data_IF_849395606602
#
_entry.id   IF_849395606602
#
_cell.length_a   1.000
_cell.length_b   1.000
_cell.length_c   1.000
_cell.angle_alpha   90.00
_cell.angle_beta   90.00
_cell.angle_gamma   90.00
#
_symmetry.space_group_name_H-M   'P 1'
#
loop_
_entity.id
_entity.type
_entity.pdbx_description
1 polymer ?
#
# COMPACT_ATOMS: atom_id res chain seq x y z
N UNK A 1 53.19 -36.38 44.41
CA UNK A 1 53.96 -35.49 43.09
C UNK A 1 52.26 -34.57 43.27
N UNK A 2 51.61 -34.12 43.99
CA UNK A 2 51.97 -32.89 44.17
C UNK A 2 51.53 -31.90 43.15
N UNK A 3 50.46 -31.07 42.86
CA UNK A 3 50.61 -29.57 43.59
C UNK A 3 50.69 -28.12 42.64
N UNK A 4 50.31 -27.63 42.56
CA UNK A 4 48.52 -27.26 43.05
C UNK A 4 48.13 -25.37 43.33
N UNK A 5 47.49 -25.36 44.10
CA UNK A 5 47.11 -23.59 45.23
C UNK A 5 46.54 -22.98 43.61
N UNK A 6 45.79 -22.10 44.34
CA UNK A 6 44.49 -21.90 45.19
C UNK A 6 43.70 -20.43 44.79
N UNK A 7 42.19 -20.84 45.15
CA UNK A 7 41.68 -20.00 46.31
C UNK A 7 41.75 -18.90 46.65
N UNK A 8 41.00 -17.98 46.62
CA UNK A 8 39.64 -17.91 47.15
C UNK A 8 39.28 -16.27 47.33
N UNK A 9 38.37 -15.86 47.41
CA UNK A 9 37.24 -16.02 49.07
C UNK A 9 35.94 -15.15 48.50
N UNK A 10 34.93 -15.01 49.09
CA UNK A 10 33.97 -14.97 48.79
C UNK A 10 33.80 -13.86 50.17
N UNK A 11 33.00 -12.46 50.37
CA UNK A 11 31.76 -12.38 51.25
C UNK A 11 31.60 -11.05 51.15
N UNK A 12 30.56 -10.75 51.29
CA UNK A 12 29.56 -9.29 51.47
C UNK A 12 28.63 -9.25 52.75
N UNK A 13 28.79 -8.54 54.16
CA UNK A 13 27.46 -7.96 54.00
C UNK A 13 27.36 -6.26 54.41
N UNK A 14 26.32 -5.82 54.49
CA UNK A 14 25.62 -4.97 55.18
C UNK A 14 26.09 -3.47 55.82
N UNK A 15 24.88 -2.46 56.19
CA UNK A 15 24.94 -1.35 56.79
C UNK A 15 25.83 -0.88 57.49
N UNK A 16 25.93 0.13 58.15
CA UNK A 16 25.10 1.63 58.31
C UNK A 16 25.63 2.70 58.01
N UNK A 17 25.76 3.98 58.55
CA UNK A 17 24.28 5.04 58.34
C UNK A 17 24.79 6.40 58.33
N UNK A 18 24.26 7.58 58.40
CA UNK A 18 23.53 8.53 58.60
C UNK A 18 25.27 9.97 58.83
N UNK A 19 25.25 11.31 58.96
CA UNK A 19 24.18 11.78 58.02
C UNK A 19 25.06 13.64 58.19
N UNK A 20 24.36 14.50 57.88
CA UNK A 20 24.71 15.75 58.64
C UNK A 20 25.89 16.79 57.90
N UNK A 21 25.87 17.84 58.07
CA UNK A 21 24.83 19.06 57.87
C UNK A 21 26.06 20.50 57.20
N UNK A 22 25.24 21.52 56.89
CA UNK A 22 25.52 22.85 56.83
C UNK A 22 26.83 23.59 57.84
N UNK A 23 27.79 24.49 57.49
CA UNK A 23 27.06 25.95 56.89
C UNK A 23 28.26 27.14 56.70
N UNK A 24 27.44 27.63 55.71
CA UNK A 24 28.10 29.31 55.56
C UNK A 24 29.61 29.58 56.24
N UNK A 25 29.88 30.42 54.51
CA UNK A 25 30.66 32.23 55.26
C UNK A 25 30.76 33.06 53.99
N UNK A 26 30.33 34.34 54.18
CA UNK A 26 30.40 35.43 53.43
C UNK A 26 31.51 36.34 53.01
N UNK A 27 31.90 37.15 51.90
CA UNK A 27 32.22 38.02 52.20
C UNK A 27 32.23 39.09 50.56
N UNK A 28 31.42 40.36 50.54
CA UNK A 28 31.72 41.41 49.99
C UNK A 28 31.40 41.47 48.37
N UNK A 29 30.72 41.89 47.46
CA UNK A 29 29.98 42.73 47.18
C UNK A 29 31.12 43.73 46.24
N UNK A 30 30.48 44.20 45.09
CA UNK A 30 30.91 45.37 44.57
C UNK A 30 29.91 45.20 43.58
N UNK A 31 28.68 46.64 42.89
CA UNK A 31 28.06 47.03 42.28
C UNK A 31 28.34 48.33 41.93
N UNK A 32 27.51 49.42 40.78
CA UNK A 32 27.13 48.94 39.43
C UNK A 32 27.87 49.32 38.58
N UNK A 33 27.43 49.84 37.11
CA UNK A 33 26.33 49.32 36.23
C UNK A 33 26.50 49.26 35.41
N UNK A 34 26.10 48.18 34.30
CA UNK A 34 25.72 48.72 32.81
C UNK A 34 24.56 48.38 32.46
N UNK A 35 23.71 49.18 32.25
CA UNK A 35 22.72 49.98 31.00
C UNK A 35 22.27 48.54 30.04
N UNK A 36 21.56 47.85 30.53
CA UNK A 36 20.60 46.85 29.61
C UNK A 36 19.70 47.69 28.97
N UNK A 37 19.70 47.35 27.66
CA UNK A 37 18.43 48.21 26.81
C UNK A 37 17.17 47.18 26.95
N UNK A 38 16.12 47.60 26.74
CA UNK A 38 14.85 46.85 26.99
C UNK A 38 14.12 46.63 26.00
N UNK A 39 14.22 45.99 24.76
CA UNK A 39 13.84 45.52 23.66
C UNK A 39 12.57 44.68 23.75
N UNK A 40 11.25 45.47 23.22
CA UNK A 40 10.19 45.45 23.53
C UNK A 40 9.48 43.64 22.76
N UNK A 41 10.22 43.54 21.95
CA UNK A 41 9.36 42.63 21.14
C UNK A 41 9.70 41.14 21.43
N UNK A 42 10.63 40.46 22.40
CA UNK A 42 10.45 39.50 22.75
C UNK A 42 9.42 38.85 23.56
N UNK A 43 8.61 39.95 24.08
CA UNK A 43 7.44 39.64 24.99
C UNK A 43 6.05 39.03 24.14
N UNK A 44 5.71 39.65 23.42
CA UNK A 44 4.99 39.28 21.94
C UNK A 44 4.46 37.63 22.31
N UNK A 45 5.73 36.58 21.62
CA UNK A 45 5.83 35.57 20.86
C UNK A 45 5.44 34.71 22.07
N UNK A 46 5.20 35.22 23.15
CA UNK A 46 4.80 33.59 24.62
C UNK A 46 3.51 33.33 24.84
N UNK A 47 2.74 33.97 24.26
CA UNK A 47 1.17 33.96 24.34
C UNK A 47 0.07 33.38 23.47
N UNK A 48 0.52 32.09 23.01
CA UNK A 48 -0.45 31.61 22.28
C UNK A 48 -0.58 29.92 21.52
N UNK A 49 0.49 29.82 22.94
CA UNK A 49 0.20 28.01 23.41
C UNK A 49 -0.35 27.77 24.29
N UNK A 50 -1.66 27.91 24.21
CA UNK A 50 -3.00 26.76 24.58
C UNK A 50 -2.63 25.74 24.99
N UNK A 51 -2.07 24.80 25.95
CA UNK A 51 -2.29 23.34 25.85
C UNK A 51 -3.63 22.79 26.16
N UNK A 52 -4.50 23.02 25.27
CA UNK A 52 -5.57 21.57 25.25
C UNK A 52 -4.53 20.53 25.86
N UNK A 53 -5.06 19.18 26.68
CA UNK A 53 -4.68 18.62 27.11
C UNK A 53 -5.11 17.92 25.97
N UNK A 54 -4.40 16.91 25.39
CA UNK A 54 -4.35 15.69 24.20
C UNK A 54 -5.70 14.83 24.62
N UNK A 55 -6.29 14.76 24.10
CA UNK A 55 -7.38 13.91 24.58
C UNK A 55 -6.77 12.50 24.19
N UNK A 56 -6.76 11.69 25.02
CA UNK A 56 -5.98 10.29 25.22
C UNK A 56 -7.06 9.63 23.94
N UNK A 57 -6.02 8.94 22.76
CA UNK A 57 -6.51 8.55 21.37
C UNK A 57 -7.75 7.41 21.85
N UNK A 58 -8.56 7.13 21.63
CA UNK A 58 -9.44 6.06 21.78
C UNK A 58 -9.28 5.31 21.14
N UNK A 59 -9.17 3.67 22.56
CA UNK A 59 -8.01 3.10 22.47
C UNK A 59 -8.57 1.71 21.41
N UNK A 60 -7.27 1.55 20.57
CA UNK A 60 -7.80 0.74 19.19
C UNK A 60 -8.84 -0.57 19.46
N UNK A 61 -9.18 -0.83 18.63
CA UNK A 61 -10.72 -2.16 18.88
C UNK A 61 -9.96 -3.65 18.96
N UNK A 62 -8.48 -3.46 18.02
CA UNK A 62 -7.96 -4.29 17.88
C UNK A 62 -8.77 -6.20 16.81
N UNK A 63 -10.17 -5.50 16.54
CA UNK A 63 -10.99 -6.85 16.11
C UNK A 63 -12.36 -6.39 16.73
N UNK A 64 -13.24 -7.13 17.05
CA UNK A 64 -14.66 -7.13 17.14
C UNK A 64 -15.28 -7.37 15.62
N UNK A 65 -16.65 -7.47 15.39
CA UNK A 65 -17.51 -7.42 14.31
C UNK A 65 -17.41 -6.57 13.42
N UNK A 66 -17.09 -5.19 14.05
CA UNK A 66 -16.94 -4.12 13.09
C UNK A 66 -16.29 -3.69 11.95
N UNK A 67 -15.19 -4.08 13.04
CA UNK A 67 -13.25 -4.02 12.46
C UNK A 67 -13.21 -5.03 11.61
N UNK A 68 -13.89 -6.11 11.35
CA UNK A 68 -13.46 -7.37 10.34
C UNK A 68 -14.49 -6.95 9.41
N UNK A 69 -15.96 -6.70 9.75
CA UNK A 69 -16.29 -5.88 8.36
C UNK A 69 -16.08 -5.03 7.56
N UNK A 70 -15.04 -3.93 8.36
CA UNK A 70 -14.41 -3.29 7.09
C UNK A 70 -13.13 -3.62 6.83
N UNK A 71 -12.52 -4.57 7.00
CA UNK A 71 -11.40 -5.56 6.25
C UNK A 71 -12.37 -5.96 5.20
N UNK A 72 -13.44 -6.72 5.48
CA UNK A 72 -14.32 -7.44 4.36
C UNK A 72 -14.67 -6.53 3.12
N UNK A 73 -15.00 -5.24 3.70
CA UNK A 73 -15.04 -4.21 2.80
C UNK A 73 -14.37 -4.11 1.86
N UNK A 74 -12.92 -3.25 2.56
CA UNK A 74 -12.00 -3.15 1.92
C UNK A 74 -11.30 -3.96 0.98
N UNK A 75 -11.49 -5.39 1.83
CA UNK A 75 -11.04 -6.52 0.81
C UNK A 75 -12.14 -6.63 -0.97
N UNK A 76 -13.16 -6.77 -0.35
CA UNK A 76 -14.37 -6.50 -1.87
C UNK A 76 -13.83 -5.25 -2.69
N UNK A 77 -13.64 -4.02 -2.15
CA UNK A 77 -13.40 -3.04 -2.94
C UNK A 77 -11.74 -3.09 -3.36
N UNK A 78 -10.78 -3.61 -2.87
CA UNK A 78 -9.11 -3.82 -3.16
C UNK A 78 -9.67 -5.62 -4.55
N UNK A 79 -10.66 -6.17 -4.31
CA UNK A 79 -10.71 -7.29 -5.30
C UNK A 79 -11.31 -6.64 -6.90
N UNK A 80 -12.26 -5.54 -6.42
CA UNK A 80 -12.98 -4.67 -7.90
C UNK A 80 -11.65 -4.09 -8.33
N UNK A 81 -10.77 -2.98 -7.50
CA UNK A 81 -10.05 -1.87 -8.02
C UNK A 81 -8.91 -2.94 -8.62
N UNK A 82 -7.96 -3.34 -7.78
CA UNK A 82 -7.11 -4.21 -8.13
C UNK A 82 -7.04 -5.40 -9.09
N UNK A 83 -8.06 -5.87 -9.22
CA UNK A 83 -8.41 -6.88 -10.45
C UNK A 83 -8.63 -6.33 -11.55
N UNK A 84 -9.12 -5.04 -12.06
CA UNK A 84 -9.40 -4.33 -12.66
C UNK A 84 -7.77 -4.06 -13.75
N UNK A 85 -6.93 -4.12 -12.32
CA UNK A 85 -5.45 -3.40 -13.05
C UNK A 85 -4.38 -4.74 -13.03
N UNK A 86 -4.63 -6.21 -12.75
CA UNK A 86 -4.41 -7.14 -13.17
C UNK A 86 -5.12 -7.84 -14.18
N UNK A 87 -6.15 -6.67 -15.06
CA UNK A 87 -6.58 -7.52 -15.94
C UNK A 87 -6.39 -6.83 -17.23
N UNK A 88 -5.28 -5.43 -16.97
CA UNK A 88 -5.02 -4.85 -18.11
C UNK A 88 -4.45 -5.12 -19.54
N UNK A 89 -3.70 -6.59 -19.40
CA UNK A 89 -2.81 -7.10 -20.32
C UNK A 89 -3.92 -8.11 -21.07
N UNK A 90 -5.19 -8.43 -20.62
CA UNK A 90 -6.20 -9.14 -21.74
C UNK A 90 -6.88 -7.89 -22.23
N UNK A 91 -7.34 -6.93 -21.39
CA UNK A 91 -8.10 -5.97 -22.18
C UNK A 91 -7.15 -5.27 -23.73
N UNK A 92 -6.04 -5.27 -23.07
CA UNK A 92 -5.03 -4.80 -24.22
C UNK A 92 -4.66 -5.55 -25.50
N UNK A 93 -4.62 -6.87 -25.21
CA UNK A 93 -4.70 -8.04 -26.09
C UNK A 93 -5.71 -8.10 -26.95
N UNK A 94 -7.10 -7.87 -25.80
CA UNK A 94 -7.97 -7.66 -27.17
C UNK A 94 -8.41 -7.12 -28.12
N UNK A 95 -8.54 -5.36 -27.38
CA UNK A 95 -8.31 -4.72 -28.28
C UNK A 95 -7.45 -4.11 -29.47
N UNK A 96 -6.79 -4.93 -29.33
CA UNK A 96 -5.54 -4.70 -30.32
C UNK A 96 -5.37 -5.04 -30.87
N UNK A 97 -6.21 -6.41 -30.88
CA UNK A 97 -6.88 -7.74 -32.15
C UNK A 97 -8.37 -7.05 -32.77
N UNK A 98 -8.78 -6.40 -32.48
CA UNK A 98 -10.09 -5.97 -32.59
C UNK A 98 -10.82 -4.39 -32.89
N UNK A 99 -10.99 -4.07 -31.87
CA UNK A 99 -11.82 -2.52 -32.05
C UNK A 99 -10.32 -1.44 -32.24
N UNK A 100 -9.09 -1.70 -32.02
CA UNK A 100 -7.96 -0.89 -32.50
C UNK A 100 -6.92 -1.56 -32.99
N UNK A 101 -6.94 -2.61 -33.96
CA UNK A 101 -6.53 -3.17 -34.80
C UNK A 101 -5.45 -2.50 -35.54
N UNK A 102 -5.80 -1.55 -36.04
CA UNK A 102 -4.85 -0.50 -37.38
C UNK A 102 -4.29 0.67 -36.01
N UNK A 103 -4.10 0.64 -35.02
CA UNK A 103 -3.41 1.77 -34.33
C UNK A 103 -1.82 0.41 -33.45
N UNK A 104 -1.03 1.71 -33.23
CA UNK A 104 0.17 0.15 -32.98
C UNK A 104 -0.07 0.54 -31.65
N UNK A 105 0.48 -1.12 -30.60
CA UNK A 105 0.52 -1.50 -29.34
C UNK A 105 0.94 -0.09 -28.60
N UNK A 106 2.03 0.38 -29.27
CA UNK A 106 2.55 2.18 -27.94
C UNK A 106 1.22 2.57 -28.24
N UNK A 107 0.62 3.03 -28.77
CA UNK A 107 -0.54 4.11 -28.99
C UNK A 107 -1.36 3.28 -27.93
N UNK A 108 -2.31 2.35 -27.87
CA UNK A 108 -3.34 1.37 -27.28
C UNK A 108 -2.36 1.67 -25.74
N UNK A 109 -1.00 0.67 -25.59
CA UNK A 109 -0.70 0.96 -23.90
C UNK A 109 -0.82 2.59 -23.16
N UNK A 110 -0.44 3.81 -24.12
CA UNK A 110 -1.16 5.05 -23.32
C UNK A 110 -2.78 5.05 -22.57
N UNK A 111 -3.51 4.20 -22.88
CA UNK A 111 -4.79 4.01 -22.28
C UNK A 111 -4.46 3.23 -21.10
N UNK A 112 -4.37 2.19 -21.18
CA UNK A 112 -3.37 1.82 -20.05
C UNK A 112 -2.59 2.11 -18.76
N UNK A 113 -1.42 3.14 -19.54
CA UNK A 113 -0.82 4.04 -18.84
C UNK A 113 -1.49 4.94 -18.23
N UNK A 114 -2.29 5.68 -18.90
CA UNK A 114 -2.86 6.58 -17.91
C UNK A 114 -3.81 6.36 -16.95
N UNK A 115 -4.80 4.96 -17.27
CA UNK A 115 -5.51 4.77 -16.04
C UNK A 115 -4.37 4.57 -14.70
N UNK A 116 -3.40 3.61 -15.37
CA UNK A 116 -2.28 3.11 -13.92
C UNK A 116 -1.80 4.77 -13.17
N UNK A 117 -1.23 5.34 -14.35
CA UNK A 117 -1.21 6.81 -13.42
C UNK A 117 -2.18 7.27 -12.66
N UNK A 118 -3.29 7.76 -12.92
CA UNK A 118 -4.43 8.14 -12.53
C UNK A 118 -4.83 7.49 -11.35
N UNK A 119 -5.18 6.08 -11.30
CA UNK A 119 -5.35 4.88 -10.10
C UNK A 119 -4.03 5.51 -9.07
N UNK A 120 -2.87 6.09 -9.00
CA UNK A 120 -1.71 6.30 -7.65
C UNK A 120 -1.70 7.43 -7.53
N UNK A 121 -1.66 8.51 -8.90
CA UNK A 121 -1.65 10.06 -8.62
C UNK A 121 -2.59 10.53 -7.76
N UNK A 122 -4.18 10.56 -8.57
CA UNK A 122 -4.97 10.96 -7.70
C UNK A 122 -4.87 10.46 -6.28
N UNK A 123 -4.31 9.77 -5.84
CA UNK A 123 -3.83 9.41 -4.02
C UNK A 123 -3.20 10.18 -3.24
N UNK A 124 -2.89 11.00 -4.05
CA UNK A 124 -2.05 12.35 -3.20
C UNK A 124 -2.51 13.02 -2.84
N UNK A 125 -4.16 13.49 -3.37
CA UNK A 125 -5.04 14.93 -3.10
C UNK A 125 -5.95 13.80 -2.42
N UNK A 126 -6.56 13.06 -2.68
CA UNK A 126 -7.69 11.17 -1.98
C UNK A 126 -7.36 11.52 -0.56
N UNK A 127 -5.78 11.12 -0.51
CA UNK A 127 -5.73 10.96 1.17
C UNK A 127 -6.21 12.00 2.29
N UNK A 128 -5.45 13.14 1.80
CA UNK A 128 -5.86 14.56 2.31
C UNK A 128 -7.28 14.62 2.53
N UNK A 129 -8.19 14.54 1.41
CA UNK A 129 -10.01 14.45 1.38
C UNK A 129 -10.23 13.50 2.19
N UNK A 130 -9.80 12.36 2.36
CA UNK A 130 -10.18 11.18 3.13
C UNK A 130 -9.92 11.51 4.91
N UNK A 131 -8.81 12.15 5.47
CA UNK A 131 -8.72 12.28 6.66
C UNK A 131 -9.75 13.50 7.13
N UNK A 132 -9.87 13.97 5.97
CA UNK A 132 -11.18 15.61 6.18
C UNK A 132 -12.62 15.50 6.02
N UNK A 133 -12.80 14.00 5.34
CA UNK A 133 -14.26 13.97 4.92
C UNK A 133 -14.48 12.00 5.11
N UNK A 134 -13.60 11.84 5.22
CA UNK A 134 -13.87 10.03 5.70
C UNK A 134 -14.28 9.48 4.38
N UNK A 135 -13.99 7.73 4.41
CA UNK A 135 -14.19 7.15 3.46
C UNK A 135 -15.41 7.19 2.51
N UNK A 136 -16.95 7.42 3.39
CA UNK A 136 -17.95 7.38 2.55
C UNK A 136 -18.18 7.54 1.15
N UNK A 137 -18.05 9.08 1.28
CA UNK A 137 -18.36 9.81 -0.25
C UNK A 137 -17.08 9.90 -1.11
N UNK A 138 -15.91 9.38 -0.94
CA UNK A 138 -14.80 9.05 -1.56
C UNK A 138 -15.08 7.86 -2.39
N UNK A 139 -15.71 6.41 -1.64
CA UNK A 139 -16.20 5.20 -2.04
C UNK A 139 -17.38 5.23 -3.27
N UNK A 140 -18.42 6.33 -2.59
CA UNK A 140 -19.66 6.23 -3.32
C UNK A 140 -19.35 6.79 -4.69
N UNK A 141 -18.46 7.77 -4.97
CA UNK A 141 -18.13 8.25 -6.01
C UNK A 141 -17.05 7.40 -6.84
N UNK A 142 -16.10 6.63 -6.47
CA UNK A 142 -15.39 5.79 -6.35
C UNK A 142 -16.10 4.61 -7.40
N UNK A 143 -17.47 3.90 -6.43
CA UNK A 143 -18.40 2.65 -6.86
C UNK A 143 -19.04 3.29 -8.43
N UNK A 144 -19.52 5.00 -8.69
CA UNK A 144 -20.54 5.35 -9.55
C UNK A 144 -19.14 5.22 -10.65
N UNK A 145 -18.10 5.86 -10.40
CA UNK A 145 -16.88 6.07 -12.01
C UNK A 145 -16.25 4.56 -11.91
N UNK A 146 -16.16 3.53 -11.47
CA UNK A 146 -15.57 2.09 -11.47
C UNK A 146 -16.81 1.47 -12.92
N UNK A 147 -18.06 1.48 -11.94
CA UNK A 147 -19.25 0.84 -12.63
C UNK A 147 -19.37 1.75 -13.96
N UNK A 148 -19.75 2.90 -13.98
CA UNK A 148 -20.03 3.32 -15.59
C UNK A 148 -18.72 3.45 -15.76
N UNK A 149 -17.69 3.19 -15.92
CA UNK A 149 -16.45 3.28 -16.62
C UNK A 149 -16.98 1.61 -17.64
N UNK A 150 -17.08 0.57 -16.22
CA UNK A 150 -17.02 -1.19 -17.21
C UNK A 150 -18.00 -0.93 -18.19
N UNK A 151 -19.50 -0.76 -17.87
CA UNK A 151 -20.31 -0.45 -18.64
C UNK A 151 -20.20 0.32 -20.01
N UNK A 152 -19.79 1.50 -19.93
CA UNK A 152 -19.36 2.39 -21.22
C UNK A 152 -18.08 1.96 -21.83
N UNK A 153 -17.40 1.17 -21.40
CA UNK A 153 -16.36 0.06 -21.69
C UNK A 153 -16.34 -0.93 -23.01
N UNK A 154 -17.75 -1.20 -22.10
CA UNK A 154 -18.72 -2.39 -23.33
C UNK A 154 -19.51 -2.35 -24.27
N UNK A 155 -18.94 -1.13 -24.61
CA UNK A 155 -19.67 0.51 -26.11
C UNK A 155 -18.44 1.11 -26.53
N UNK A 156 -17.24 1.14 -26.04
CA UNK A 156 -16.12 1.59 -26.41
C UNK A 156 -15.97 0.94 -28.15
N UNK A 157 -15.81 1.99 -28.94
CA UNK A 157 -14.87 1.79 -30.33
C UNK A 157 -13.91 2.25 -30.59
N UNK A 158 -13.91 3.49 -30.73
CA UNK A 158 -13.12 4.76 -31.42
C UNK A 158 -11.80 4.90 -29.89
N UNK A 159 -10.71 5.07 -30.53
CA UNK A 159 -9.19 5.22 -29.76
C UNK A 159 -9.61 6.17 -28.37
N UNK A 160 -10.59 7.40 -28.64
CA UNK A 160 -10.68 8.46 -27.64
C UNK A 160 -11.63 8.14 -26.40
N UNK A 161 -12.76 6.90 -26.84
CA UNK A 161 -13.62 6.60 -26.21
C UNK A 161 -12.89 5.69 -24.78
N UNK A 162 -12.04 4.81 -25.14
CA UNK A 162 -11.28 3.96 -24.95
C UNK A 162 -10.08 5.03 -23.89
N UNK A 163 -9.66 5.92 -24.08
CA UNK A 163 -8.82 7.21 -23.37
C UNK A 163 -9.59 7.75 -21.98
N UNK A 164 -10.74 8.19 -22.24
CA UNK A 164 -11.49 8.92 -21.43
C UNK A 164 -12.41 7.94 -20.64
N UNK A 165 -12.82 6.94 -21.14
CA UNK A 165 -13.68 5.66 -20.12
C UNK A 165 -13.18 4.69 -19.21
N UNK A 166 -12.02 4.12 -20.23
CA UNK A 166 -10.84 3.42 -19.25
C UNK A 166 -9.51 4.02 -18.96
N UNK A 167 -8.99 5.22 -19.53
CA UNK A 167 -7.75 5.79 -18.88
C UNK A 167 -8.25 6.61 -17.48
N UNK A 168 -9.06 7.76 -17.99
CA UNK A 168 -9.41 8.97 -17.05
C UNK A 168 -10.71 8.24 -16.03
N UNK A 169 -11.70 8.14 -16.47
CA UNK A 169 -12.72 7.71 -15.65
C UNK A 169 -12.53 6.39 -14.92
N UNK A 170 -12.42 5.35 -15.30
CA UNK A 170 -11.42 4.37 -14.37
C UNK A 170 -10.39 4.54 -13.68
N UNK A 171 -9.51 5.23 -14.20
CA UNK A 171 -8.28 5.46 -13.34
C UNK A 171 -8.79 6.18 -11.91
N UNK A 172 -9.19 6.94 -12.38
CA UNK A 172 -10.06 8.27 -10.93
C UNK A 172 -10.60 7.46 -10.21
N UNK A 173 -11.46 6.58 -10.56
CA UNK A 173 -12.45 5.76 -9.74
C UNK A 173 -11.71 4.70 -9.18
N UNK A 174 -10.86 4.60 -9.62
CA UNK A 174 -10.07 3.02 -8.76
C UNK A 174 -9.06 4.03 -7.53
N UNK A 175 -8.86 5.35 -7.96
CA UNK A 175 -7.86 5.89 -6.76
C UNK A 175 -8.75 5.96 -5.62
N UNK A 176 -10.24 6.54 -6.02
CA UNK A 176 -11.15 6.89 -5.40
C UNK A 176 -11.30 5.48 -4.24
N UNK A 177 -11.26 4.44 -4.71
CA UNK A 177 -11.66 3.35 -4.07
C UNK A 177 -10.42 2.80 -2.81
N UNK A 178 -9.07 2.81 -4.01
CA UNK A 178 -8.06 1.62 -2.92
C UNK A 178 -7.27 2.78 -1.98
N UNK A 179 -7.72 4.25 -2.43
CA UNK A 179 -6.95 4.97 -1.07
C UNK A 179 -7.69 4.50 0.29
N UNK A 180 -8.96 4.95 0.60
CA UNK A 180 -9.95 4.66 1.55
C UNK A 180 -10.08 3.53 2.46
N UNK A 181 -10.34 2.55 1.15
CA UNK A 181 -10.08 1.14 1.74
C UNK A 181 -9.07 0.64 2.61
N UNK A 182 -7.63 1.26 1.63
CA UNK A 182 -6.64 0.74 2.79
C UNK A 182 -6.28 1.32 3.99
N UNK A 183 -7.34 2.65 3.69
CA UNK A 183 -6.78 3.91 4.91
C UNK A 183 -7.58 3.64 6.06
N UNK A 184 -8.68 3.33 5.61
CA UNK A 184 -9.89 3.02 6.53
C UNK A 184 -9.51 1.77 7.50
N UNK A 185 -9.08 0.62 7.37
CA UNK A 185 -8.26 -0.55 7.99
C UNK A 185 -7.43 0.04 8.93
N UNK A 186 -6.70 0.92 8.74
CA UNK A 186 -5.68 1.44 9.73
C UNK A 186 -6.29 2.51 10.82
N UNK A 187 -7.92 2.60 10.52
CA UNK A 187 -8.52 3.26 11.71
C UNK A 187 -8.92 2.37 13.06
N UNK A 188 -8.40 1.36 12.59
CA UNK A 188 -9.37 -0.25 13.34
C UNK A 188 -8.22 -0.83 14.54
N UNK A 189 -7.40 -1.27 13.31
CA UNK A 189 -5.69 -1.78 14.00
C UNK A 189 -5.02 -1.05 13.79
N UNK A 190 -4.05 -1.18 15.23
CA UNK A 190 -2.65 -0.77 15.80
C UNK A 190 -1.59 -1.50 15.86
N UNK A 191 -1.93 -2.77 16.46
CA UNK A 191 -1.38 -4.12 16.22
C UNK A 191 -1.01 -4.90 15.74
N UNK A 192 -2.26 -5.23 15.11
CA UNK A 192 -2.61 -6.70 14.43
C UNK A 192 -2.34 -5.57 12.87
N UNK A 193 -1.76 -4.32 12.51
CA UNK A 193 -2.07 -3.32 11.77
C UNK A 193 -1.55 -4.39 9.78
N UNK A 194 -0.56 -4.36 10.04
CA UNK A 194 -0.22 -5.69 8.77
C UNK A 194 -0.74 -6.46 8.44
N UNK A 195 -1.37 -7.50 9.59
CA UNK A 195 -2.36 -8.95 9.00
C UNK A 195 -3.50 -8.17 8.52
N UNK A 196 -4.31 -7.22 9.31
CA UNK A 196 -5.70 -6.55 8.60
C UNK A 196 -5.57 -6.31 7.22
N UNK A 197 -4.43 -4.92 7.45
CA UNK A 197 -4.16 -4.85 5.64
C UNK A 197 -4.02 -5.62 5.02
N UNK A 198 -3.26 -6.59 4.94
CA UNK A 198 -2.65 -7.94 4.22
C UNK A 198 -3.87 -8.27 3.73
N UNK A 199 -4.61 -8.72 4.72
CA UNK A 199 -5.75 -9.62 4.42
C UNK A 199 -6.74 -8.31 3.23
N UNK A 200 -6.87 -7.31 3.50
CA UNK A 200 -7.74 -6.87 2.90
C UNK A 200 -6.95 -6.47 1.85
N UNK A 201 -5.84 -6.56 1.28
CA UNK A 201 -5.11 -6.33 -0.10
C UNK A 201 -5.25 -7.51 -0.82
N UNK A 202 -5.34 -8.62 -0.04
CA UNK A 202 -5.10 -10.24 -0.37
C UNK A 202 -6.73 -10.27 -1.26
N UNK A 203 -7.78 -8.96 -1.04
CA UNK A 203 -9.21 -9.72 -2.18
C UNK A 203 -8.32 -9.04 -3.74
N UNK A 204 -6.74 -8.16 -3.88
CA UNK A 204 -6.85 -7.95 -4.90
C UNK A 204 -5.84 -9.00 -5.58
N UNK A 205 -5.25 -10.20 -4.87
CA UNK A 205 -5.10 -11.32 -5.35
C UNK A 205 -5.16 -12.47 -6.20
N UNK A 206 -7.07 -12.48 -5.76
CA UNK A 206 -7.31 -12.96 -5.77
C UNK A 206 -8.84 -12.07 -7.44
N UNK A 207 -8.70 -11.05 -6.54
CA UNK A 207 -9.19 -10.43 -8.20
C UNK A 207 -8.52 -10.18 -9.32
N UNK A 208 -7.16 -10.39 -9.39
CA UNK A 208 -6.65 -10.62 -10.19
C UNK A 208 -5.91 -12.17 -10.70
N UNK A 209 -6.95 -13.28 -10.03
CA UNK A 209 -6.72 -14.03 -11.09
C UNK A 209 -8.07 -14.77 -11.36
N UNK A 210 -9.53 -14.18 -10.37
CA UNK A 210 -10.68 -14.06 -11.02
C UNK A 210 -11.24 -13.82 -12.10
N UNK A 211 -10.52 -12.18 -12.29
CA UNK A 211 -11.21 -11.14 -13.03
C UNK A 211 -10.25 -11.44 -14.75
N UNK A 212 -9.10 -12.42 -14.76
CA UNK A 212 -8.92 -12.17 -16.56
C UNK A 212 -8.92 -13.91 -16.64
N UNK A 213 -9.46 -14.97 -15.52
CA UNK A 213 -9.51 -16.22 -16.07
C UNK A 213 -11.19 -16.09 -16.92
N UNK A 214 -12.20 -15.82 -15.50
CA UNK A 214 -13.29 -15.30 -16.20
C UNK A 214 -13.71 -14.60 -17.46
N UNK A 215 -12.93 -13.31 -17.59
CA UNK A 215 -12.92 -12.49 -18.60
C UNK A 215 -12.49 -13.19 -20.21
N UNK A 216 -11.42 -13.87 -20.07
CA UNK A 216 -10.99 -14.76 -21.28
C UNK A 216 -11.81 -15.66 -21.54
N UNK A 217 -12.60 -16.98 -20.41
CA UNK A 217 -13.91 -17.52 -20.83
C UNK A 217 -15.15 -16.64 -21.36
N UNK A 218 -15.27 -15.71 -21.18
CA UNK A 218 -16.75 -15.10 -21.52
C UNK A 218 -16.10 -14.31 -23.02
N UNK A 219 -15.08 -13.87 -23.78
CA UNK A 219 -14.82 -13.45 -24.59
C UNK A 219 -14.79 -14.33 -25.77
N UNK A 220 -14.41 -15.45 -25.19
CA UNK A 220 -14.08 -16.89 -26.06
C UNK A 220 -15.63 -17.65 -26.11
N UNK A 221 -16.64 -17.44 -25.15
CA UNK A 221 -17.87 -17.39 -25.82
C UNK A 221 -18.48 -16.85 -26.63
N UNK A 222 -18.82 -17.31 -28.03
CA UNK A 222 -19.91 -16.44 -29.18
C UNK A 222 -21.43 -16.00 -28.84
N UNK A 223 -21.81 -16.53 -27.81
CA UNK A 223 -23.14 -16.10 -27.00
C UNK A 223 -23.08 -14.98 -26.27
N UNK A 224 -21.72 -14.68 -25.70
CA UNK A 224 -21.19 -13.49 -24.84
C UNK A 224 -20.53 -12.64 -25.53
N UNK A 225 -19.77 -13.15 -26.19
CA UNK A 225 -18.27 -12.28 -26.51
C UNK A 225 -17.75 -11.05 -25.85
N UNK A 226 -17.15 -9.83 -26.31
CA UNK A 226 -16.57 -8.77 -25.27
C UNK A 226 -17.72 -7.98 -24.33
N UNK A 227 -19.33 -7.49 -25.42
CA UNK A 227 -19.72 -6.41 -24.80
C UNK A 227 -20.57 -7.47 -23.46
N UNK A 228 -20.94 -8.07 -23.26
CA UNK A 228 -21.06 -8.96 -22.14
C UNK A 228 -20.46 -9.47 -21.07
N UNK A 229 -19.35 -9.73 -21.86
CA UNK A 229 -18.10 -10.15 -20.80
C UNK A 229 -17.57 -9.35 -19.98
N UNK A 230 -17.66 -7.85 -20.79
CA UNK A 230 -17.90 -6.49 -19.94
C UNK A 230 -18.71 -6.22 -19.19
N UNK A 231 -20.17 -6.43 -19.29
CA UNK A 231 -20.83 -6.08 -18.92
C UNK A 231 -20.86 -6.75 -17.22
N UNK A 232 -20.69 -7.86 -17.29
CA UNK A 232 -21.04 -9.50 -16.55
C UNK A 232 -19.79 -8.96 -15.44
N UNK A 233 -17.85 -8.65 -15.61
CA UNK A 233 -17.41 -8.19 -14.83
C UNK A 233 -17.78 -6.70 -14.32
N UNK A 234 -18.54 -5.37 -14.88
CA UNK A 234 -19.38 -4.92 -14.06
C UNK A 234 -20.20 -4.90 -13.26
N UNK A 235 -21.00 -5.66 -13.52
CA UNK A 235 -22.41 -6.34 -12.58
C UNK A 235 -21.44 -7.17 -11.03
N UNK A 236 -20.33 -7.93 -11.46
CA UNK A 236 -19.51 -8.21 -10.65
C UNK A 236 -18.80 -7.39 -9.54
N UNK A 237 -17.98 -6.33 -10.25
CA UNK A 237 -17.65 -4.44 -9.55
C UNK A 237 -18.77 -4.22 -8.60
N UNK A 238 -19.48 -3.93 -9.28
CA UNK A 238 -21.31 -3.63 -8.84
C UNK A 238 -22.02 -4.28 -7.13
N UNK A 239 -21.67 -4.92 -7.22
CA UNK A 239 -21.81 -6.13 -6.21
C UNK A 239 -21.32 -5.96 -5.08
N UNK A 240 -19.46 -6.32 -5.43
CA UNK A 240 -18.22 -6.03 -4.61
C UNK A 240 -17.80 -4.81 -4.28
N UNK A 241 -18.33 -3.55 -4.48
CA UNK A 241 -18.47 -2.15 -4.61
C UNK A 241 -19.65 -1.64 -3.58
N UNK A 242 -20.34 -2.42 -3.73
CA UNK A 242 -21.78 -1.71 -2.72
C UNK A 242 -21.07 -2.68 -1.67
N UNK A 243 -20.69 -3.84 -1.34
CA UNK A 243 -20.41 -4.28 0.07
C UNK A 243 -18.92 -3.19 0.45
N UNK A 244 -18.50 -3.01 -0.25
CA UNK A 244 -17.37 -1.89 0.42
C UNK A 244 -17.94 -0.24 0.91
N UNK A 245 -18.93 -0.25 0.08
CA UNK A 245 -19.79 0.98 0.61
C UNK A 245 -20.58 1.22 1.68
N UNK A 246 -21.30 -0.05 2.02
CA UNK A 246 -21.54 -0.41 3.30
C UNK A 246 -20.91 -0.73 4.64
N UNK A 247 -20.46 -1.50 4.41
CA UNK A 247 -18.94 -1.63 5.39
C UNK A 247 -17.60 -1.11 5.69
N UNK A 248 -17.20 -0.55 4.68
CA UNK A 248 -16.10 0.40 5.20
C UNK A 248 -16.59 2.18 5.66
N UNK A 249 -15.82 2.33 7.06
CA UNK A 249 -16.24 3.18 7.39
C UNK A 249 -15.29 3.76 8.16
N UNK A 250 -14.67 4.67 8.56
CA UNK A 250 -14.17 5.69 9.86
C UNK A 250 -14.24 5.54 10.82
N UNK A 251 -13.49 5.27 12.10
CA UNK A 251 -13.55 5.50 13.31
C UNK A 251 -13.24 6.59 13.55
N UNK A 252 -12.08 7.07 13.06
CA UNK A 252 -11.52 8.59 13.78
C UNK A 252 -12.63 9.55 13.11
N UNK A 253 -12.80 10.47 14.21
CA UNK A 253 -13.65 12.05 14.10
C UNK A 253 -12.64 12.76 12.66
N UNK A 254 -13.08 13.00 11.68
CA UNK A 254 -12.68 14.38 10.40
C UNK A 254 -11.39 15.27 11.88
N UNK A 255 -10.43 15.77 10.90
CA UNK A 255 -8.68 16.17 11.85
C UNK A 255 -9.51 17.58 10.96
N UNK A 256 -10.37 18.14 12.16
CA UNK A 256 -10.62 19.78 11.74
C UNK A 256 -9.76 20.34 11.26
N UNK A 257 -8.61 20.87 11.30
CA UNK A 257 -7.90 21.48 11.00
C UNK A 257 -6.54 20.79 9.73
N UNK A 258 -7.21 19.85 9.06
CA UNK A 258 -6.93 18.89 7.85
C UNK A 258 -6.79 19.64 6.81
N UNK A 259 -5.39 20.21 6.38
CA UNK A 259 -5.35 20.58 5.03
C UNK A 259 -5.58 19.61 3.87
N UNK A 260 -6.35 20.11 2.69
CA UNK A 260 -6.97 19.17 1.64
C UNK A 260 -5.82 19.37 0.56
N UNK A 261 -4.48 20.06 0.62
CA UNK A 261 -3.35 19.76 0.01
C UNK A 261 -2.32 19.43 0.53
N UNK A 262 -1.81 18.43 0.13
CA UNK A 262 0.09 17.95 0.38
C UNK A 262 0.84 19.05 0.98
N UNK A 263 1.26 18.67 1.53
CA UNK A 263 2.82 19.94 1.95
C UNK A 263 4.00 19.12 1.21
N UNK A 264 4.37 19.87 0.36
CA UNK A 264 5.83 19.47 0.09
C UNK A 264 7.14 19.34 0.71
N UNK A 265 6.82 20.05 1.89
CA UNK A 265 8.12 20.27 3.11
C UNK A 265 8.29 18.42 3.44
N UNK A 266 7.32 18.26 3.70
CA UNK A 266 7.75 16.80 4.08
C UNK A 266 8.79 15.89 3.42
N UNK A 267 9.10 16.11 2.13
CA UNK A 267 10.20 15.55 1.34
C UNK A 267 11.55 16.60 1.98
N UNK A 268 11.53 17.22 3.21
CA UNK A 268 13.09 17.79 4.03
C UNK A 268 13.47 16.73 4.50
N UNK A 269 12.30 15.86 5.30
CA UNK A 269 12.58 14.87 5.93
C UNK A 269 13.12 13.38 5.68
N UNK A 270 14.56 13.66 5.68
CA UNK A 270 15.57 12.40 5.28
C UNK A 270 14.72 10.67 5.00
N UNK A 271 13.91 10.58 6.16
CA UNK A 271 13.62 9.44 6.29
C UNK A 271 12.45 9.27 5.42
N UNK A 272 11.63 10.05 5.11
CA UNK A 272 10.79 10.00 4.30
C UNK A 272 10.95 10.43 3.12
N UNK A 273 11.77 10.87 2.57
CA UNK A 273 12.64 11.00 1.10
C UNK A 273 12.67 9.76 0.99
N UNK A 274 14.16 9.26 1.85
CA UNK A 274 14.52 7.76 1.41
C UNK A 274 13.66 7.13 1.24
N UNK A 275 12.94 6.78 2.31
CA UNK A 275 11.34 5.73 1.96
C UNK A 275 10.33 5.70 0.61
N UNK A 276 10.74 7.18 0.28
CA UNK A 276 10.02 6.93 -1.15
C UNK A 276 10.77 6.91 -2.52
N UNK A 277 11.42 7.19 -2.05
CA UNK A 277 12.95 6.82 -3.54
C UNK A 277 12.78 5.23 -3.27
N UNK A 278 12.81 4.98 -1.97
CA UNK A 278 12.94 3.10 -2.47
C UNK A 278 11.66 2.05 -2.58
N UNK A 279 10.76 3.17 -2.78
CA UNK A 279 9.12 2.97 -2.69
C UNK A 279 8.50 2.60 -4.88
N UNK A 280 9.30 3.93 -4.72
CA UNK A 280 9.36 4.27 -6.17
C UNK A 280 10.54 3.01 -7.20
N UNK A 281 11.98 2.82 -6.65
CA UNK A 281 12.38 1.71 -7.33
C UNK A 281 11.87 0.25 -7.00
N UNK A 282 10.92 -0.09 -5.71
CA UNK A 282 10.49 -1.49 -5.85
C UNK A 282 9.12 -1.41 -6.60
N UNK A 283 7.98 -0.31 -6.97
CA UNK A 283 7.29 -0.21 -8.14
C UNK A 283 7.73 -0.61 -9.42
N UNK A 284 8.94 -0.10 -9.88
CA UNK A 284 9.62 -1.07 -10.65
C UNK A 284 9.62 -2.55 -10.83
N UNK A 285 10.35 -2.93 -9.98
CA UNK A 285 10.53 -4.31 -9.44
C UNK A 285 9.05 -5.31 -9.67
N UNK A 286 8.10 -4.54 -9.17
CA UNK A 286 6.71 -5.15 -9.36
C UNK A 286 5.44 -5.13 -10.55
N UNK A 287 6.00 -4.15 -11.37
CA UNK A 287 5.36 -3.96 -12.68
C UNK A 287 5.87 -4.77 -13.71
N UNK A 288 7.30 -4.92 -13.66
CA UNK A 288 8.51 -5.76 -15.01
C UNK A 288 7.68 -6.95 -14.91
N UNK A 289 7.60 -7.91 -14.10
CA UNK A 289 6.93 -9.51 -13.83
C UNK A 289 6.06 -9.15 -14.30
N UNK A 290 5.33 -8.11 -13.81
CA UNK A 290 2.98 -8.52 -14.23
C UNK A 290 3.31 -8.08 -15.36
N UNK A 291 3.99 -7.15 -16.12
CA UNK A 291 3.57 -6.56 -17.18
C UNK A 291 4.32 -8.39 -18.32
N UNK A 292 5.58 -8.24 -17.78
CA UNK A 292 6.31 -8.79 -18.55
C UNK A 292 6.32 -10.76 -19.04
N UNK A 293 5.83 -11.26 -17.56
CA UNK A 293 6.08 -12.48 -17.75
C UNK A 293 5.21 -13.71 -18.66
N UNK A 294 4.08 -12.99 -18.80
CA UNK A 294 3.59 -13.91 -19.88
C UNK A 294 4.39 -13.91 -21.27
N UNK A 295 4.75 -12.07 -21.46
CA UNK A 295 5.58 -12.47 -22.79
C UNK A 295 6.67 -13.05 -23.26
N UNK A 296 7.42 -13.12 -22.24
CA UNK A 296 8.64 -13.13 -21.50
C UNK A 296 8.46 -15.49 -22.05
N UNK A 297 7.76 -15.68 -21.49
CA UNK A 297 7.32 -17.22 -21.58
C UNK A 297 6.99 -17.88 -22.65
N UNK A 298 6.37 -16.86 -23.24
CA UNK A 298 6.03 -17.02 -25.06
C UNK A 298 7.33 -16.92 -25.75
N UNK A 299 8.10 -16.04 -25.59
CA UNK A 299 9.66 -15.97 -26.23
C UNK A 299 10.77 -17.21 -25.80
N UNK A 300 10.33 -18.07 -24.95
CA UNK A 300 11.16 -19.36 -24.15
C UNK A 300 10.47 -20.57 -25.05
N UNK A 301 9.24 -20.13 -25.77
CA UNK A 301 9.23 -21.11 -26.75
C UNK A 301 8.13 -21.74 -26.10
N UNK A 302 7.34 -21.37 -24.55
CA UNK A 302 6.06 -21.89 -23.75
C UNK A 302 4.94 -21.70 -24.54
N UNK A 303 3.79 -22.27 -24.53
CA UNK A 303 2.53 -23.02 -24.74
C UNK A 303 2.11 -21.55 -24.01
N UNK A 304 0.82 -21.15 -24.81
CA UNK A 304 0.09 -20.47 -24.71
C UNK A 304 -1.10 -20.20 -23.76
N UNK A 305 -1.33 -21.05 -23.27
CA UNK A 305 -1.84 -21.55 -22.39
C UNK A 305 -1.06 -21.56 -21.03
N UNK A 306 0.17 -21.91 -21.29
CA UNK A 306 1.36 -21.69 -20.04
C UNK A 306 1.08 -20.42 -19.94
N UNK A 307 1.81 -19.61 -21.12
CA UNK A 307 2.22 -18.14 -21.21
C UNK A 307 1.22 -17.75 -20.28
N UNK A 308 -0.44 -17.78 -20.42
CA UNK A 308 -1.03 -17.20 -19.64
C UNK A 308 -1.25 -17.49 -18.36
N UNK A 309 -1.34 -19.11 -18.09
CA UNK A 309 -1.30 -19.37 -16.75
C UNK A 309 0.09 -18.90 -15.57
N UNK A 310 1.53 -18.41 -16.19
CA UNK A 310 2.02 -18.27 -15.45
C UNK A 310 1.86 -17.00 -14.77
N UNK A 311 1.21 -15.68 -15.08
CA UNK A 311 0.47 -14.93 -14.18
C UNK A 311 -0.25 -15.00 -13.14
N UNK A 312 -1.23 -15.80 -13.43
CA UNK A 312 -2.02 -17.05 -12.63
C UNK A 312 -0.71 -17.30 -10.88
N UNK A 313 -0.48 -17.86 -11.56
CA UNK A 313 0.91 -18.45 -10.72
C UNK A 313 1.23 -17.17 -9.91
N UNK A 314 1.79 -16.40 -10.06
CA UNK A 314 2.34 -15.40 -9.79
C UNK A 314 1.67 -14.59 -9.30
N UNK A 315 0.11 -14.15 -9.01
CA UNK A 315 -0.85 -14.23 -8.23
C UNK A 315 -1.52 -14.74 -7.52
N UNK A 316 -1.06 -16.08 -7.09
CA UNK A 316 -1.16 -17.15 -6.12
C UNK A 316 0.31 -16.77 -4.83
N UNK A 317 0.96 -16.57 -5.72
CA UNK A 317 2.48 -16.12 -4.80
C UNK A 317 1.67 -15.05 -3.85
N UNK A 318 1.74 -14.13 -4.42
CA UNK A 318 0.76 -12.64 -4.39
C UNK A 318 -0.26 -12.51 -3.58
N UNK A 319 -0.54 -13.65 -3.31
CA UNK A 319 -1.99 -13.79 -1.76
C UNK A 319 -0.85 -14.34 -0.88
N UNK A 320 -0.32 -15.22 -0.40
CA UNK A 320 0.67 -15.29 0.93
C UNK A 320 1.42 -14.00 0.77
N UNK A 321 2.15 -13.28 -0.16
CA UNK A 321 2.70 -11.91 -0.14
C UNK A 321 1.85 -10.75 0.77
N UNK A 322 0.80 -10.68 0.53
CA UNK A 322 0.20 -10.06 1.20
C UNK A 322 0.03 -10.21 2.71
N UNK A 323 -0.50 -11.85 3.04
CA UNK A 323 -0.90 -11.94 4.06
C UNK A 323 0.05 -12.20 5.09
N UNK A 324 1.03 -13.15 4.86
CA UNK A 324 2.51 -13.55 5.82
C UNK A 324 3.37 -12.67 6.13
N UNK A 325 3.74 -11.25 5.44
CA UNK A 325 4.50 -9.88 5.45
C UNK A 325 3.78 -8.91 6.37
N UNK A 326 2.74 -8.78 6.47
CA UNK A 326 1.87 -8.21 7.28
C UNK A 326 2.12 -8.61 8.85
N UNK A 327 1.68 -10.07 8.73
CA UNK A 327 1.84 -10.67 10.19
C UNK A 327 3.20 -10.83 10.94
N UNK A 328 4.21 -10.61 9.60
CA UNK A 328 5.53 -10.70 10.56
C UNK A 328 6.10 -9.52 10.84
N UNK A 329 5.31 -7.97 9.82
CA UNK A 329 5.98 -7.22 9.99
C UNK A 329 5.59 -6.89 11.37
N UNK A 330 4.02 -7.08 11.73
CA UNK A 330 3.54 -6.83 12.97
C UNK A 330 4.58 -7.30 14.49
N UNK A 331 5.39 -7.97 13.74
CA UNK A 331 6.44 -8.64 14.66
C UNK A 331 8.37 -8.00 15.14
N UNK A 332 8.05 -8.32 13.79
CA UNK A 332 9.93 -7.83 13.44
C UNK A 332 10.00 -6.14 13.06
N UNK A 333 8.68 -5.46 12.59
CA UNK A 333 8.76 -4.31 12.03
C UNK A 333 9.19 -4.41 10.13
N UNK A 334 7.96 -2.96 10.15
CA UNK A 334 7.74 -3.47 8.34
C UNK A 334 9.15 -3.27 7.56
N UNK A 335 10.42 -2.22 8.21
CA UNK A 335 11.40 -1.78 7.87
C UNK A 335 12.52 -3.36 7.40
N UNK A 336 12.13 -4.07 8.53
CA UNK A 336 12.71 -5.23 8.41
C UNK A 336 12.51 -6.16 7.52
N UNK A 337 11.13 -6.44 7.36
CA UNK A 337 9.87 -7.27 6.67
C UNK A 337 10.68 -6.92 4.62
N UNK A 338 10.75 -5.54 4.66
CA UNK A 338 10.54 -4.74 3.41
C UNK A 338 12.08 -4.60 3.11
N UNK A 339 12.98 -5.05 3.99
CA UNK A 339 14.71 -5.68 3.78
C UNK A 339 14.98 -7.18 3.44
N UNK A 340 14.01 -7.76 3.83
CA UNK A 340 13.73 -9.23 3.52
C UNK A 340 13.13 -9.65 2.46
N UNK A 341 12.46 -8.75 2.29
CA UNK A 341 11.36 -8.75 0.59
C UNK A 341 12.51 -8.35 -0.52
N UNK A 342 13.51 -7.53 -0.63
CA UNK A 342 14.01 -6.63 -1.44
C UNK A 342 15.33 -8.30 -1.28
N UNK A 343 15.67 -8.98 -0.53
CA UNK A 343 16.85 -9.86 -0.69
C UNK A 343 15.76 -11.18 -1.27
N UNK A 344 14.76 -11.16 -1.16
CA UNK A 344 14.03 -12.27 -1.87
C UNK A 344 14.00 -12.24 -3.13
N UNK A 345 13.80 -10.73 -3.41
CA UNK A 345 13.64 -10.60 -5.04
C UNK A 345 15.07 -10.41 -5.57
N UNK A 346 15.90 -10.15 -5.04
CA UNK A 346 17.11 -10.11 -5.74
C UNK A 346 17.62 -12.06 -5.87
N UNK A 347 17.29 -12.51 -5.00
CA UNK A 347 17.56 -14.02 -5.20
C UNK A 347 16.81 -14.82 -6.52
N UNK A 348 15.26 -14.20 -6.17
CA UNK A 348 14.36 -14.81 -7.22
C UNK A 348 15.16 -14.42 -8.73
N UNK A 349 15.38 -13.11 -9.04
CA UNK A 349 16.31 -12.61 -10.06
C UNK A 349 17.42 -13.21 -10.66
N UNK A 350 18.38 -12.91 -9.62
CA UNK A 350 20.21 -13.52 -10.01
C UNK A 350 20.08 -15.18 -10.04
N UNK A 351 19.63 -15.72 -9.02
CA UNK A 351 19.62 -17.01 -8.78
C UNK A 351 18.52 -18.17 -9.22
N UNK A 352 17.46 -17.47 -9.66
CA UNK A 352 16.39 -18.33 -9.86
C UNK A 352 16.00 -18.10 -11.72
N UNK A 353 15.74 -17.09 -11.51
CA UNK A 353 15.18 -16.40 -13.18
C UNK A 353 16.59 -16.22 -14.30
N UNK A 354 17.71 -15.69 -13.73
CA UNK A 354 18.73 -15.50 -14.85
C UNK A 354 19.25 -16.94 -15.19
N UNK A 355 19.18 -18.24 -14.25
CA UNK A 355 19.95 -19.64 -14.63
C UNK A 355 19.15 -20.38 -15.32
N UNK A 356 17.66 -20.35 -14.38
CA UNK A 356 16.51 -21.33 -14.87
C UNK A 356 15.36 -20.97 -15.46
N UNK A 357 15.19 -19.57 -15.77
CA UNK A 357 13.57 -19.16 -16.49
C UNK A 357 13.37 -19.06 -17.45
N UNK A 358 14.38 -19.82 -18.66
CA UNK A 358 14.25 -20.67 -19.91
C UNK A 358 13.21 -22.24 -19.29
N UNK A 359 13.41 -22.82 -18.55
CA UNK A 359 12.93 -24.11 -17.98
C UNK A 359 11.74 -23.72 -17.25
N UNK A 360 10.48 -24.47 -17.06
CA UNK A 360 9.10 -24.74 -16.59
C UNK A 360 9.32 -24.77 -15.12
N UNK A 361 10.19 -25.59 -14.26
CA UNK A 361 10.29 -25.71 -12.98
C UNK A 361 10.97 -24.14 -12.44
N UNK A 362 11.62 -23.40 -13.24
CA UNK A 362 12.64 -22.26 -12.90
C UNK A 362 11.33 -21.46 -12.85
N UNK A 363 11.21 -20.88 -13.60
CA UNK A 363 9.88 -19.94 -14.38
C UNK A 363 8.70 -19.94 -13.17
N UNK A 364 7.84 -21.73 -12.98
CA UNK A 364 7.16 -21.18 -12.00
C UNK A 364 7.50 -20.99 -10.37
N UNK A 365 8.95 -21.34 -10.40
CA UNK A 365 9.84 -21.20 -9.05
C UNK A 365 9.80 -19.64 -8.80
N UNK A 366 10.58 -19.09 -9.96
CA UNK A 366 10.65 -17.76 -10.05
C UNK A 366 9.21 -16.70 -9.94
N UNK A 367 8.00 -16.85 -10.75
CA UNK A 367 6.62 -17.01 -10.23
C UNK A 367 6.27 -16.61 -8.83
N UNK A 368 6.23 -18.13 -8.28
CA UNK A 368 5.84 -17.95 -6.61
C UNK A 368 6.36 -16.86 -6.06
N UNK A 369 7.62 -17.08 -6.24
CA UNK A 369 8.84 -16.27 -5.28
C UNK A 369 8.50 -15.35 -5.33
N UNK A 370 8.65 -14.30 -6.82
CA UNK A 370 8.65 -12.83 -6.85
C UNK A 370 7.26 -12.37 -6.87
N UNK A 371 6.15 -13.30 -7.25
CA UNK A 371 4.87 -12.92 -6.79
C UNK A 371 4.76 -12.55 -5.30
N UNK A 372 5.59 -13.28 -4.48
CA UNK A 372 5.38 -13.21 -2.61
C UNK A 372 6.47 -11.48 -2.19
N UNK A 373 7.85 -12.50 -2.92
CA UNK A 373 8.72 -11.37 -2.58
C UNK A 373 8.35 -9.96 -2.53
N UNK A 374 8.07 -9.53 -4.10
CA UNK A 374 7.77 -7.76 -4.07
C UNK A 374 6.27 -7.56 -3.68
N UNK A 375 5.36 -8.48 -3.21
CA UNK A 375 4.14 -7.83 -2.69
C UNK A 375 4.27 -7.96 -0.85
N UNK A 376 5.32 -8.31 -0.66
CA UNK A 376 5.98 -8.53 0.93
C UNK A 376 5.83 -6.69 1.50
N UNK A 377 5.53 -5.89 0.42
CA UNK A 377 5.87 -4.43 0.69
C UNK A 377 4.53 -3.66 1.81
N UNK A 378 5.37 -4.15 3.17
CA UNK A 378 3.75 -3.16 4.29
C UNK A 378 4.32 -1.52 4.19
N UNK A 379 3.07 -0.99 3.90
CA UNK A 379 3.06 0.21 3.80
C UNK A 379 3.91 1.10 5.12
N UNK A 380 4.75 1.74 5.16
CA UNK A 380 5.27 2.33 6.24
C UNK A 380 4.51 3.38 6.02
N UNK A 381 3.51 4.08 6.95
CA UNK A 381 3.34 5.33 7.56
C UNK A 381 4.44 5.89 8.05
N UNK A 382 4.13 7.11 8.00
CA UNK A 382 5.21 7.83 9.41
C UNK A 382 4.88 7.51 10.93
N UNK A 383 5.48 7.20 11.33
CA UNK A 383 5.71 6.84 12.73
C UNK A 383 5.80 7.82 13.30
N UNK A 384 4.28 8.36 13.70
CA UNK A 384 4.66 9.97 15.02
C UNK A 384 5.64 9.68 15.90
N UNK A 385 6.62 10.25 15.30
CA UNK A 385 8.32 10.60 15.82
C UNK A 385 7.45 11.76 17.30
N UNK A 386 6.84 11.40 18.22
CA UNK A 386 6.83 12.21 19.37
C UNK A 386 7.59 11.09 20.05
N UNK A 387 8.78 11.85 20.59
CA UNK A 387 9.80 11.11 21.12
C UNK A 387 10.45 12.90 21.86
#
# INVERSE_FOLDING_TARGET
>A
MAVGKMAETLQAPLATDTALSSSAQEKHDHSPDVSKRHDPEAASLEKSVSTEPLQPEPPFPEGGLQAWLVVFGAWAGLFAGLGITNTIAVFQSYISTHQLADYSESSIGWIFSLYTFLAFFCGIYIGPIFDKYGPRWLIAAGVVCVVAAQMLFSICTEYWHFILVFGVLNGTGCSLLFTPCLASVGHFFRERRGFATGLASAGGSIGGIVAPLMLNSLFSNPSLGWDWGIRIYGFLCLGLLSLALIFVRSRLPPKQNASIHPDPKIFKQKPFLYTTIAVFLMEFALFIPIGYISSYARAQGFSESFSFYILTIMNAGSFFGRVLPGWYADRIGAFNTNTIATFLSIIACFVIWLPFGHTKPGIIVFAIVIGIAVIMFVRLLPIDTQS
#
